data_IF_759235532331
#
_entry.id   IF_759235532331
#
_cell.length_a   1.000
_cell.length_b   1.000
_cell.length_c   1.000
_cell.angle_alpha   90.00
_cell.angle_beta   90.00
_cell.angle_gamma   90.00
#
_symmetry.space_group_name_H-M   'P 1'
#
loop_
_entity.id
_entity.type
_entity.pdbx_description
1 polymer ?
#
# COMPACT_ATOMS: atom_id res chain seq x y z
N UNK A 1 -25.10 -12.08 9.00
CA UNK A 1 -24.61 -12.29 7.57
C UNK A 1 -23.17 -11.06 7.43
N UNK A 2 -22.20 -11.60 7.44
CA UNK A 2 -20.64 -10.93 7.22
C UNK A 2 -20.59 -11.06 6.03
N UNK A 3 -20.54 -9.60 5.26
CA UNK A 3 -19.92 -9.39 3.71
C UNK A 3 -18.16 -9.71 3.80
N UNK A 4 -17.75 -11.06 3.90
CA UNK A 4 -16.00 -11.27 4.09
C UNK A 4 -15.64 -10.50 2.59
N UNK A 5 -15.58 -9.35 2.55
CA UNK A 5 -14.60 -8.60 1.26
C UNK A 5 -13.59 -9.36 1.22
N UNK A 6 -13.36 -10.10 -0.03
CA UNK A 6 -12.36 -11.03 -0.38
C UNK A 6 -11.07 -10.26 -0.77
N UNK A 7 -10.46 -9.63 -0.18
CA UNK A 7 -9.48 -8.91 -0.54
C UNK A 7 -8.56 -10.17 -1.89
N UNK A 8 -8.37 -10.51 -3.20
CA UNK A 8 -7.56 -10.73 -3.99
C UNK A 8 -6.46 -10.58 -3.85
N UNK A 9 -5.07 -11.49 -3.91
CA UNK A 9 -3.72 -11.61 -3.28
C UNK A 9 -2.92 -11.07 -4.60
N UNK A 10 -3.52 -10.51 -5.71
CA UNK A 10 -3.20 -9.87 -6.67
C UNK A 10 -2.03 -8.34 -6.69
N UNK A 11 -2.05 -7.81 -5.75
CA UNK A 11 -2.29 -6.59 -5.28
C UNK A 11 -0.17 -6.24 -4.50
N UNK A 12 0.60 -6.61 -5.04
CA UNK A 12 1.80 -6.24 -4.37
C UNK A 12 3.54 -6.13 -5.61
N UNK A 13 2.77 -5.42 -6.57
CA UNK A 13 3.68 -4.68 -7.41
C UNK A 13 3.97 -3.37 -7.38
N UNK A 14 3.05 -3.11 -6.31
CA UNK A 14 3.42 -0.97 -6.94
C UNK A 14 4.19 -0.40 -6.20
N UNK A 15 5.67 -1.33 -5.51
CA UNK A 15 6.73 -0.72 -5.26
C UNK A 15 7.77 -0.85 -5.89
N UNK A 16 8.15 -1.59 -7.17
CA UNK A 16 8.85 -2.45 -7.97
C UNK A 16 9.52 -1.47 -8.70
N UNK A 17 9.54 -0.47 -8.84
CA UNK A 17 9.40 0.74 -10.02
C UNK A 17 10.34 2.13 -9.29
N UNK A 18 9.84 1.68 -8.33
CA UNK A 18 10.24 3.22 -7.51
C UNK A 18 11.28 2.37 -6.16
N UNK A 19 11.44 1.45 -5.82
CA UNK A 19 11.93 0.84 -4.70
C UNK A 19 12.53 1.43 -3.37
N UNK A 20 11.44 2.61 -3.08
CA UNK A 20 11.22 3.64 -1.80
C UNK A 20 9.76 4.47 -2.33
N UNK A 21 9.09 5.07 -1.72
CA UNK A 21 7.81 6.03 -1.75
C UNK A 21 7.76 6.24 -0.85
N UNK A 22 7.52 7.74 -0.55
CA UNK A 22 6.87 8.67 0.30
C UNK A 22 5.36 8.38 0.66
N UNK A 23 4.18 8.93 1.37
CA UNK A 23 3.22 9.15 1.65
C UNK A 23 2.68 9.79 0.63
N UNK A 24 3.27 10.92 0.32
CA UNK A 24 2.76 11.63 -1.15
C UNK A 24 2.28 10.68 -2.39
N UNK A 25 3.74 10.24 -2.31
CA UNK A 25 3.71 9.45 -3.76
C UNK A 25 3.09 8.30 -3.99
N UNK A 26 2.88 7.67 -2.42
CA UNK A 26 2.12 6.62 -2.35
C UNK A 26 0.38 6.89 -2.58
N UNK A 27 -0.01 8.04 -2.47
CA UNK A 27 -1.29 8.50 -2.26
C UNK A 27 -1.45 8.65 -3.54
N UNK A 28 -0.52 9.21 -4.36
CA UNK A 28 -0.90 9.73 -5.79
C UNK A 28 -1.17 7.94 -6.45
N UNK A 29 0.23 7.12 -6.25
CA UNK A 29 0.53 5.60 -6.66
C UNK A 29 -1.07 5.51 -6.81
N UNK A 30 -1.56 5.03 -5.80
CA UNK A 30 -2.53 4.54 -5.27
C UNK A 30 -4.27 5.46 -5.34
N UNK A 31 -4.05 6.52 -5.48
CA UNK A 31 -4.86 7.05 -5.75
C UNK A 31 -5.79 6.93 -7.10
N UNK A 32 -4.69 6.88 -8.30
CA UNK A 32 -5.19 6.02 -9.57
C UNK A 32 -5.16 5.17 -9.71
N UNK A 33 -5.53 3.99 -8.98
CA UNK A 33 -5.94 2.83 -8.67
C UNK A 33 -7.77 2.45 -8.14
N UNK A 34 -7.51 3.40 -7.07
CA UNK A 34 -8.86 3.66 -6.13
C UNK A 34 -10.38 4.35 -7.15
N UNK A 35 -11.17 3.63 -7.04
CA UNK A 35 -12.47 4.45 -7.68
C UNK A 35 -12.89 5.69 -7.46
N UNK A 36 -13.13 6.21 -8.68
CA UNK A 36 -13.27 7.80 -8.68
C UNK A 36 -14.99 8.56 -7.40
N UNK A 37 -15.93 6.66 -7.15
CA UNK A 37 -16.81 7.13 -6.37
C UNK A 37 -16.50 7.39 -4.96
N UNK A 38 -15.61 7.27 -4.92
CA UNK A 38 -14.89 7.15 -3.12
C UNK A 38 -14.46 8.77 -3.23
N UNK A 39 -14.64 9.61 -1.95
CA UNK A 39 -14.31 10.54 -1.25
C UNK A 39 -12.35 10.91 -1.09
N UNK A 40 -12.37 11.95 -1.42
CA UNK A 40 -10.42 11.91 -1.09
C UNK A 40 -10.22 11.47 0.40
N UNK A 41 -11.24 11.78 1.66
CA UNK A 41 -10.93 10.98 2.57
C UNK A 41 -11.27 9.71 2.95
N UNK A 42 -11.97 8.67 2.33
CA UNK A 42 -12.12 7.44 2.01
C UNK A 42 -10.92 6.95 1.60
N UNK A 43 -10.71 7.22 0.38
CA UNK A 43 -8.86 7.21 -0.17
C UNK A 43 -8.15 6.71 0.52
N UNK A 44 -7.91 8.21 1.38
CA UNK A 44 -6.70 8.54 2.19
C UNK A 44 -6.78 7.22 3.31
N UNK A 45 -8.15 6.99 3.89
CA UNK A 45 -8.11 6.03 4.95
C UNK A 45 -8.30 4.35 4.04
N UNK A 46 -8.29 4.36 3.27
CA UNK A 46 -8.28 3.10 2.52
C UNK A 46 -6.59 2.96 2.57
N UNK A 47 -6.11 3.76 1.65
CA UNK A 47 -4.39 3.86 1.70
C UNK A 47 -3.95 3.11 3.40
N UNK A 48 -4.21 4.37 4.13
CA UNK A 48 -4.08 4.09 5.40
C UNK A 48 -3.89 2.48 5.65
N UNK A 49 -5.19 2.00 5.46
CA UNK A 49 -5.22 0.63 5.74
C UNK A 49 -4.67 -0.52 5.04
N UNK A 50 -4.63 -0.26 3.93
CA UNK A 50 -3.82 -1.01 3.26
C UNK A 50 -1.96 -1.24 3.43
N UNK A 51 -1.17 0.22 3.66
CA UNK A 51 0.18 0.15 4.09
C UNK A 51 -0.08 -0.79 5.23
N UNK A 52 -0.88 -0.37 6.52
CA UNK A 52 -0.64 -1.62 7.49
C UNK A 52 -1.24 -2.77 7.18
N UNK A 53 -1.79 -2.99 6.89
CA UNK A 53 -1.69 -4.34 6.39
C UNK A 53 -0.31 -5.24 5.71
N UNK A 54 -0.21 -4.01 4.42
CA UNK A 54 1.13 -4.41 3.69
C UNK A 54 1.87 -4.14 4.86
N UNK A 55 2.59 -3.25 6.14
CA UNK A 55 3.36 -3.40 6.85
C UNK A 55 3.60 -4.87 7.64
N UNK A 56 2.22 -5.29 8.56
CA UNK A 56 2.22 -6.43 9.53
C UNK A 56 2.34 -7.62 8.66
N UNK A 57 2.09 -7.59 6.81
CA UNK A 57 2.70 -8.82 6.70
C UNK A 57 3.97 -8.94 6.31
N UNK A 58 4.82 -7.72 6.74
CA UNK A 58 6.14 -7.68 6.45
C UNK A 58 6.48 -7.31 4.49
N UNK A 59 5.58 -6.76 4.00
CA UNK A 59 5.84 -6.65 2.69
C UNK A 59 6.68 -5.08 2.38
N UNK A 60 5.96 -4.62 3.77
CA UNK A 60 7.21 -3.23 3.46
C UNK A 60 7.24 -2.89 4.55
N UNK A 61 8.37 -2.09 4.83
CA UNK A 61 9.26 -1.83 5.60
C UNK A 61 9.26 -0.34 5.47
N UNK A 62 8.56 0.44 7.04
CA UNK A 62 9.36 2.39 6.90
C UNK A 62 10.66 2.29 6.80
N UNK A 63 11.63 2.67 6.09
CA UNK A 63 12.87 3.13 5.92
C UNK A 63 12.91 5.08 6.26
N UNK A 64 11.64 5.81 6.71
CA UNK A 64 11.86 7.01 7.01
C UNK A 64 11.46 7.26 8.57
N UNK A 65 11.19 8.48 8.88
CA UNK A 65 10.74 8.26 10.00
C UNK A 65 9.53 8.94 10.35
N UNK A 66 9.21 8.40 11.40
CA UNK A 66 8.01 8.55 12.48
C UNK A 66 6.74 9.78 11.94
N UNK A 67 7.52 10.90 11.59
CA UNK A 67 6.79 12.15 11.38
C UNK A 67 6.47 12.23 9.62
N UNK A 68 8.21 11.50 9.08
CA UNK A 68 8.37 11.53 7.56
C UNK A 68 8.02 9.90 6.88
N UNK A 69 7.16 9.03 6.66
CA UNK A 69 7.24 7.47 6.71
C UNK A 69 7.92 7.27 5.07
N UNK A 70 8.92 6.33 5.01
CA UNK A 70 9.04 6.04 3.38
C UNK A 70 9.12 4.74 3.87
N UNK A 71 8.16 4.10 2.67
CA UNK A 71 8.01 2.64 2.44
C UNK A 71 9.01 1.91 1.32
N UNK A 72 9.20 1.12 1.86
CA UNK A 72 9.89 0.09 1.47
C UNK A 72 9.97 -1.09 0.94
N UNK A 73 10.11 -1.67 -0.20
CA UNK A 73 9.38 -3.31 -0.07
C UNK A 73 10.91 -4.24 -0.06
N UNK A 74 10.39 -5.07 1.31
CA UNK A 74 11.10 -6.31 1.34
C UNK A 74 11.24 -7.16 0.64
N UNK A 75 12.42 -7.05 -0.17
CA UNK A 75 12.82 -8.35 -1.41
C UNK A 75 12.35 -9.32 -1.08
N UNK A 76 12.45 -9.78 0.25
CA UNK A 76 11.57 -11.14 0.41
C UNK A 76 10.53 -11.70 -0.07
N UNK A 77 9.99 -11.01 -1.02
CA UNK A 77 8.34 -11.25 -2.07
C UNK A 77 8.71 -11.68 -3.53
N UNK A 78 9.88 -11.34 -3.69
CA UNK A 78 10.64 -11.54 -5.03
C UNK A 78 10.08 -12.87 -5.56
N UNK A 79 10.19 -14.10 -4.78
CA UNK A 79 10.34 -15.52 -5.32
C UNK A 79 9.10 -16.23 -4.77
N UNK A 80 7.89 -16.54 -6.17
CA UNK A 80 7.75 -17.34 -6.51
C UNK A 80 6.29 -17.40 -7.75
N UNK A 81 6.62 -17.13 -8.82
CA UNK A 81 5.55 -17.38 -9.90
C UNK A 81 6.53 -18.35 -10.83
#
# INVERSE_FOLDING_TARGET
>A
MKLRFNVQPYQANYLGSFGQADRAEINVLLLDKLSDTLSDSEKRNNISCLLTKLRRRGVIVNTGSDTAPCWKLVESLKEKH
#
